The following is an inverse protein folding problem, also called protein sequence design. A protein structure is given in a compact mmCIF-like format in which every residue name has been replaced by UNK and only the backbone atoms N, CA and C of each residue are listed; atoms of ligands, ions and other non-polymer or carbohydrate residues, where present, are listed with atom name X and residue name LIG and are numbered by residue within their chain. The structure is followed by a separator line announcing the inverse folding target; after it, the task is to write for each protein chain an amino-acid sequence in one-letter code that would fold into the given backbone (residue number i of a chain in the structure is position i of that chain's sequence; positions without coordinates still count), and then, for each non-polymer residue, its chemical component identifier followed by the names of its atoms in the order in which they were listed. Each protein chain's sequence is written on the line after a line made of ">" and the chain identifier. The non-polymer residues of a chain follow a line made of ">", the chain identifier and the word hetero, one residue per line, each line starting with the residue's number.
data_IF_448544981210
#
_entry.id   IF_448544981210
#
_cell.length_a   1.000
_cell.length_b   1.000
_cell.length_c   1.000
_cell.angle_alpha   90.00
_cell.angle_beta   90.00
_cell.angle_gamma   90.00
#
_symmetry.space_group_name_H-M   'P 1'
#
loop_
_entity.id
_entity.type
_entity.pdbx_description
1 polymer ?
#
# COMPACT_ATOMS: atom_id res chain seq x y z
N UNK A 1 -1.98 -8.82 1.52
CA UNK A 1 -1.77 -8.52 0.21
C UNK A 1 -2.48 -7.08 -0.27
N UNK A 2 -1.79 -5.82 -0.53
CA UNK A 2 -2.64 -4.47 -0.87
C UNK A 2 -2.72 -4.94 -2.28
N UNK A 3 -3.78 -4.27 -2.80
CA UNK A 3 -4.49 -4.22 -4.32
C UNK A 3 -4.57 -2.23 -4.26
N UNK A 4 -4.24 -1.95 -5.34
CA UNK A 4 -4.38 -0.73 -5.29
C UNK A 4 -5.16 -0.46 -7.06
N UNK A 5 -7.16 -0.36 -7.21
CA UNK A 5 -7.38 -0.08 -8.49
C UNK A 5 -7.01 1.45 -8.77
N UNK A 6 -6.93 1.82 -9.53
CA UNK A 6 -6.38 3.19 -10.52
C UNK A 6 -7.19 3.14 -12.19
N UNK A 7 -7.48 4.24 -12.07
CA UNK A 7 -8.07 4.90 -13.56
C UNK A 7 -6.41 5.72 -14.36
N UNK A 8 -6.54 5.33 -15.71
CA UNK A 8 -5.29 5.70 -15.92
C UNK A 8 -4.84 7.40 -15.80
N UNK A 9 -6.20 8.53 -15.91
CA UNK A 9 -6.41 9.85 -15.98
C UNK A 9 -6.62 10.43 -14.33
N UNK A 10 -5.49 9.70 -13.65
CA UNK A 10 -6.01 10.29 -11.85
C UNK A 10 -4.42 11.10 -11.44
N UNK A 11 -5.19 12.16 -11.43
CA UNK A 11 -3.50 12.20 -10.59
C UNK A 11 -3.39 12.39 -8.79
N UNK A 12 -4.36 12.21 -8.36
CA UNK A 12 -4.82 11.80 -6.95
C UNK A 12 -4.21 10.59 -6.88
N UNK A 13 -4.25 8.87 -7.69
CA UNK A 13 -3.60 8.21 -7.89
C UNK A 13 -2.29 7.79 -8.02
N UNK A 14 -1.46 9.11 -8.61
CA UNK A 14 -0.12 9.40 -8.87
C UNK A 14 0.19 8.91 -7.06
N UNK A 15 0.16 10.46 -6.91
CA UNK A 15 0.31 10.52 -4.83
C UNK A 15 -0.04 9.08 -4.12
N UNK A 16 -1.31 8.80 -4.06
CA UNK A 16 -1.40 7.31 -3.28
C UNK A 16 -0.51 6.22 -3.95
N UNK A 17 -0.06 6.29 -5.23
CA UNK A 17 1.10 4.92 -5.49
C UNK A 17 2.10 5.47 -4.86
N UNK A 18 2.63 6.50 -5.01
CA UNK A 18 4.14 6.83 -4.11
C UNK A 18 4.19 6.77 -2.69
N UNK A 19 2.84 6.96 -2.21
CA UNK A 19 2.91 6.56 -0.89
C UNK A 19 2.95 5.35 -0.51
N UNK A 20 2.19 4.86 -1.38
CA UNK A 20 2.40 3.23 -1.26
C UNK A 20 3.51 2.42 -1.43
N UNK A 21 4.74 3.31 -2.36
CA UNK A 21 6.30 2.98 -2.70
C UNK A 21 7.20 3.37 -1.71
N UNK A 22 6.61 4.64 -0.93
CA UNK A 22 7.43 5.08 0.02
C UNK A 22 7.02 4.52 1.55
N UNK A 23 6.23 3.96 2.05
CA UNK A 23 5.99 2.79 2.76
C UNK A 23 6.52 1.23 2.95
N UNK A 24 7.05 1.05 1.97
CA UNK A 24 7.64 -0.08 1.26
C UNK A 24 6.52 -1.42 1.44
N UNK A 25 5.68 -1.53 1.11
CA UNK A 25 4.33 -2.31 1.64
C UNK A 25 4.75 -3.18 0.23
N UNK A 26 4.50 -4.37 0.53
CA UNK A 26 4.19 -5.19 -0.70
C UNK A 26 2.92 -5.09 -1.30
N UNK A 27 2.52 -4.54 -2.51
CA UNK A 27 1.12 -3.96 -3.07
C UNK A 27 1.40 -4.26 -4.57
N UNK A 28 0.14 -4.60 -5.44
CA UNK A 28 -0.40 -4.65 -6.81
C UNK A 28 -0.85 -3.56 -7.19
N UNK A 29 -0.60 -2.66 -8.32
CA UNK A 29 -1.51 -1.98 -8.66
C UNK A 29 -2.21 -2.64 -9.75
N UNK A 30 -3.40 -2.07 -9.89
CA UNK A 30 -3.96 -2.52 -11.20
C UNK A 30 -4.64 -1.45 -11.65
N UNK A 31 -4.37 -1.06 -13.45
CA UNK A 31 -4.24 0.01 -14.21
C UNK A 31 -5.35 -0.06 -14.52
N UNK A 32 -6.66 1.03 -15.14
CA UNK A 32 -6.98 0.14 -16.28
C UNK A 32 -7.71 1.17 -17.01
N UNK A 33 -7.66 1.12 -18.59
CA UNK A 33 -7.50 1.86 -19.83
C UNK A 33 -8.79 1.42 -20.38
N UNK A 34 -9.99 2.66 -20.50
CA UNK A 34 -11.34 2.64 -20.82
C UNK A 34 -12.43 1.78 -20.04
N UNK A 35 -13.22 1.63 -21.13
CA UNK A 35 -14.41 0.90 -20.40
C UNK A 35 -14.28 -0.78 -19.89
N UNK A 36 -13.48 -1.00 -19.83
CA UNK A 36 -13.19 -2.28 -19.64
C UNK A 36 -13.79 -2.51 -17.99
N UNK A 37 -14.51 -4.03 -17.45
CA UNK A 37 -14.85 -4.32 -16.76
C UNK A 37 -13.72 -4.21 -15.32
N UNK A 38 -13.07 -3.46 -14.16
CA UNK A 38 -12.48 -3.50 -13.32
C UNK A 38 -12.81 -5.03 -12.62
N UNK A 39 -11.67 -5.69 -13.21
CA UNK A 39 -11.28 -7.21 -12.97
C UNK A 39 -11.27 -7.40 -11.39
N UNK A 40 -11.93 -8.30 -10.55
CA UNK A 40 -11.20 -8.41 -9.25
C UNK A 40 -11.74 -6.93 -8.59
N UNK A 41 -12.37 -5.88 -8.77
CA UNK A 41 -13.48 -5.11 -8.45
C UNK A 41 -14.71 -5.47 -7.71
N UNK A 42 -15.42 -5.17 -6.15
CA UNK A 42 -17.00 -5.59 -6.19
C UNK A 42 -17.70 -4.59 -7.22
N UNK A 43 -18.64 -5.20 -7.42
CA UNK A 43 -19.57 -4.41 -8.12
C UNK A 43 -20.23 -3.45 -7.23
N UNK A 44 -20.51 -1.61 -8.02
CA UNK A 44 -20.68 -0.78 -7.37
C UNK A 44 -19.94 -0.16 -6.76
N UNK A 45 -18.46 0.09 -6.90
CA UNK A 45 -17.23 0.35 -6.43
C UNK A 45 -16.30 0.82 -7.62
N UNK A 46 -15.86 1.99 -7.71
CA UNK A 46 -15.14 3.25 -8.84
C UNK A 46 -13.94 3.33 -8.29
N UNK A 47 -12.92 2.96 -9.09
CA UNK A 47 -11.19 3.66 -8.64
C UNK A 47 -11.40 4.78 -8.39
N UNK A 48 -10.52 6.08 -7.57
CA UNK A 48 -9.49 4.98 -6.68
C UNK A 48 -10.20 3.70 -6.18
N UNK A 49 -9.72 3.20 -5.26
CA UNK A 49 -10.04 1.67 -4.79
C UNK A 49 -8.75 1.16 -3.79
N UNK A 50 -8.52 1.30 -3.00
CA UNK A 50 -7.39 0.23 -2.12
C UNK A 50 -8.12 -1.22 -1.36
N UNK A 51 -7.56 -2.16 -1.71
CA UNK A 51 -8.12 -3.23 -0.80
C UNK A 51 -6.70 -3.82 -0.16
N UNK A 52 -7.22 -3.86 1.15
CA UNK A 52 -6.61 -4.09 2.01
C UNK A 52 -6.94 -5.72 3.08
N UNK A 53 -5.89 -6.81 3.56
CA UNK A 53 -6.82 -7.40 4.32
C UNK A 53 -8.20 -7.69 3.98
N UNK A 54 -8.64 -7.77 3.12
CA UNK A 54 -9.71 -7.94 2.85
C UNK A 54 -11.43 -6.79 3.08
N UNK A 55 -10.61 -5.69 3.11
CA UNK A 55 -11.28 -4.52 3.33
C UNK A 55 -10.96 -3.83 2.06
N UNK A 56 -12.16 -2.94 1.70
CA UNK A 56 -12.15 -1.81 0.52
C UNK A 56 -12.05 -0.71 1.00
N UNK A 57 -11.50 0.12 0.51
CA UNK A 57 -10.94 1.72 0.66
C UNK A 57 -12.08 2.57 -0.68
N UNK A 58 -12.86 2.89 -0.20
CA UNK A 58 -13.14 3.83 -1.84
C UNK A 58 -12.88 5.17 -1.34
N UNK A 59 -12.40 5.74 -2.59
CA UNK A 59 -11.99 7.37 -3.02
C UNK A 59 -10.62 7.82 -2.16
N UNK A 60 -10.25 8.40 -2.76
CA UNK A 60 -9.06 9.29 -2.13
C UNK A 60 -8.76 9.11 -0.49
N UNK A 61 -9.78 9.77 -0.07
CA UNK A 61 -10.06 10.23 1.51
C UNK A 61 -9.77 8.90 2.76
N UNK A 62 -10.51 8.27 2.07
CA UNK A 62 -10.40 6.83 2.68
C UNK A 62 -9.33 5.56 2.66
N UNK A 63 -8.57 6.34 1.24
CA UNK A 63 -7.38 5.70 1.08
C UNK A 63 -6.36 6.22 2.07
N UNK A 64 -6.28 7.67 1.85
CA UNK A 64 -4.96 8.12 2.64
C UNK A 64 -4.94 8.02 3.88
N UNK A 65 -6.50 8.06 4.35
CA UNK A 65 -6.66 7.52 6.21
C UNK A 65 -5.93 5.89 6.49
N UNK A 66 -6.22 5.40 5.45
CA UNK A 66 -5.75 4.02 5.47
C UNK A 66 -4.14 4.26 6.00
N UNK A 67 -3.41 4.51 4.64
CA UNK A 67 -2.09 4.78 4.51
C UNK A 67 -1.34 5.57 5.38
N UNK A 68 -2.40 6.56 6.00
CA UNK A 68 -1.48 6.92 7.29
C UNK A 68 -1.92 5.72 8.51
N UNK A 69 -2.84 5.11 9.01
CA UNK A 69 -2.71 4.32 9.69
C UNK A 69 -1.71 3.04 9.77
N UNK A 70 -1.35 2.70 8.21
CA UNK A 70 -0.24 1.84 7.89
C UNK A 70 0.84 2.45 8.30
N UNK A 71 1.37 3.85 7.86
CA UNK A 71 2.37 4.46 8.01
C UNK A 71 2.92 4.27 9.86
N UNK A 72 1.79 4.82 10.58
CA UNK A 72 1.85 4.62 11.83
C UNK A 72 1.91 3.55 12.85
N UNK A 73 1.38 2.34 11.96
CA UNK A 73 1.91 1.18 12.69
C UNK A 73 3.38 0.47 11.82
N UNK A 74 3.62 1.09 10.73
CA UNK A 74 5.02 0.45 10.32
C UNK A 74 5.99 1.40 11.31
N UNK A 75 5.63 2.73 11.44
CA UNK A 75 6.53 3.52 12.73
C UNK A 75 6.78 3.05 13.97
N UNK A 76 5.46 2.18 14.99
CA UNK A 76 5.79 1.60 15.60
C UNK A 76 6.61 0.37 16.03
N UNK A 77 6.11 -0.85 14.41
CA UNK A 77 7.16 -1.56 14.53
C UNK A 77 8.38 -1.38 14.12
N UNK A 78 8.92 -0.79 13.15
CA UNK A 78 10.10 -0.18 13.27
C UNK A 78 11.29 0.15 14.45
N UNK A 79 10.28 0.96 15.61
CA UNK A 79 11.24 1.03 16.77
C UNK A 79 11.13 0.04 17.54
N UNK A 80 10.65 -1.64 17.30
CA UNK A 80 10.92 -2.79 17.89
C UNK A 80 11.62 -3.73 17.20
N UNK A 81 12.04 -3.39 15.66
CA UNK A 81 12.52 -3.92 15.33
C UNK A 81 14.22 -3.52 15.33
N UNK A 82 15.01 -3.91 16.25
CA UNK A 82 16.24 -4.01 16.60
C UNK A 82 17.04 -5.39 16.48
N UNK A 83 16.50 -5.46 15.06
CA UNK A 83 17.58 -7.16 15.03
C UNK A 83 18.44 -6.56 14.59
N UNK A 84 19.45 -5.57 16.15
CA UNK A 84 21.58 -5.90 15.99
C UNK A 84 22.01 -7.17 16.17
N UNK A 85 21.92 -8.07 15.06
CA UNK A 85 23.28 -8.95 14.91
C UNK A 85 24.58 -8.09 15.23
N UNK A 86 24.57 -8.53 16.87
CA UNK A 86 26.34 -7.89 17.16
C UNK A 86 26.98 -9.26 16.11
N UNK A 87 27.81 -8.49 14.62
CA UNK A 87 28.91 -9.15 14.32
C UNK A 87 29.89 -9.34 15.21
N UNK A 88 30.95 -10.21 15.42
CA UNK A 88 31.81 -9.99 15.87
C UNK A 88 32.99 -9.86 14.58
N UNK A 89 34.23 -9.07 15.01
CA UNK A 89 35.38 -8.86 13.66
C UNK A 89 35.32 -9.75 13.29
N UNK A 90 35.44 -11.03 12.80
CA UNK A 90 35.16 -12.55 12.06
C UNK A 90 33.59 -12.08 11.44
N UNK A 91 32.73 -12.08 11.33
CA UNK A 91 31.61 -11.93 11.14
C UNK A 91 30.67 -12.76 11.86
N UNK A 92 30.78 -13.41 12.70
CA UNK A 92 29.82 -14.15 13.29
C UNK A 92 29.28 -13.42 13.89
N UNK A 93 27.46 -13.99 13.85
CA UNK A 93 26.26 -13.54 15.08
C UNK A 93 26.90 -13.97 16.63
N UNK A 94 26.56 -12.88 17.63
CA UNK A 94 26.99 -13.73 18.75
C UNK A 94 25.60 -12.88 19.45
#
# INVERSE_FOLDING_TARGET
>A
MIVFFRADDCRECDAIEEALVELVLAHRVVRFAGDQPYEGLPEGLSPPVLADGGEWFAGGRAIRRRLDELGEFKAEWDKFQSDACYCDDQGNVI
#
